data_IF_518179101369
#
_entry.id   IF_518179101369
#
_cell.length_a   1.000
_cell.length_b   1.000
_cell.length_c   1.000
_cell.angle_alpha   90.00
_cell.angle_beta   90.00
_cell.angle_gamma   90.00
#
_symmetry.space_group_name_H-M   'P 1'
#
loop_
_entity.id
_entity.type
_entity.pdbx_description
1 polymer ?
#
# COMPACT_ATOMS: atom_id res chain seq x y z
N UNK A 1 -1.40 6.40 1.39
CA UNK A 1 -1.34 5.12 0.44
C UNK A 1 -2.05 3.90 1.28
N UNK A 2 -2.89 3.64 0.35
CA UNK A 2 -4.46 2.72 0.32
C UNK A 2 -4.31 1.79 -0.80
N UNK A 3 -3.89 0.32 -0.44
CA UNK A 3 -3.71 -0.92 -1.04
C UNK A 3 -5.13 -1.73 -1.30
N UNK A 4 -5.49 -1.79 -2.13
CA UNK A 4 -7.12 -2.22 -2.53
C UNK A 4 -7.10 -4.17 -2.04
N UNK A 5 -7.82 -4.73 -1.82
CA UNK A 5 -8.05 -5.97 -1.09
C UNK A 5 -7.16 -6.51 -0.42
N UNK A 6 -6.13 -5.84 0.03
CA UNK A 6 -4.93 -6.49 0.79
C UNK A 6 -4.86 -5.49 2.37
N UNK A 7 -4.27 -6.13 3.55
CA UNK A 7 -3.22 -5.91 4.46
C UNK A 7 -2.39 -5.84 4.38
N UNK A 8 -1.04 -4.80 4.84
CA UNK A 8 0.90 -5.24 4.86
C UNK A 8 0.96 -4.91 6.26
N UNK A 9 2.09 -5.53 6.17
CA UNK A 9 2.94 -5.51 7.30
C UNK A 9 3.32 -4.15 7.95
N UNK A 10 3.45 -3.18 8.42
CA UNK A 10 4.51 -1.89 7.87
C UNK A 10 5.74 -2.54 9.09
N UNK A 11 6.71 -2.18 8.83
CA UNK A 11 8.10 -2.52 9.07
C UNK A 11 8.88 -1.38 9.73
N UNK A 12 9.27 -1.84 10.76
CA UNK A 12 10.24 -0.70 11.67
C UNK A 12 11.94 -0.59 10.72
N UNK A 13 12.18 0.23 11.25
CA UNK A 13 13.46 0.70 10.35
C UNK A 13 14.59 -0.37 10.70
N UNK A 14 14.51 -1.15 11.36
CA UNK A 14 14.90 -2.29 11.53
C UNK A 14 14.90 -3.31 10.75
N UNK A 15 13.83 -3.73 10.48
CA UNK A 15 12.62 -4.54 9.79
C UNK A 15 11.88 -5.53 10.22
N UNK A 16 11.63 -5.31 11.72
CA UNK A 16 10.99 -6.03 12.65
C UNK A 16 9.65 -5.99 11.94
N UNK A 17 8.51 -6.30 12.38
CA UNK A 17 6.94 -6.11 12.16
C UNK A 17 6.02 -5.10 13.18
N UNK A 18 5.91 -4.50 12.70
CA UNK A 18 5.44 -2.97 12.86
C UNK A 18 3.58 -3.19 13.24
N UNK A 19 2.73 -2.03 13.04
CA UNK A 19 1.54 -2.49 13.10
C UNK A 19 1.20 -2.94 11.23
N UNK A 20 -0.10 -4.22 11.53
CA UNK A 20 -0.33 -4.26 10.05
C UNK A 20 -2.00 -3.36 10.06
N UNK A 21 -2.04 -2.88 8.39
CA UNK A 21 -2.89 -2.26 7.75
C UNK A 21 -3.21 -2.18 6.64
N UNK A 22 -4.32 -1.83 6.33
CA UNK A 22 -4.94 -1.47 4.52
C UNK A 22 -4.18 -0.20 3.91
N UNK A 23 -4.18 1.34 4.81
CA UNK A 23 -3.61 2.47 4.69
C UNK A 23 -2.82 2.88 5.48
N UNK A 24 -1.75 3.39 4.80
CA UNK A 24 -0.18 4.16 5.87
C UNK A 24 -0.23 5.16 5.18
N UNK A 25 -0.40 6.29 5.92
CA UNK A 25 0.63 7.85 5.84
C UNK A 25 1.73 7.97 5.70
N UNK A 26 2.56 8.57 4.43
CA UNK A 26 3.90 8.77 4.03
C UNK A 26 3.52 10.09 3.95
N UNK A 27 4.55 10.85 4.74
CA UNK A 27 4.97 12.05 5.19
C UNK A 27 6.07 12.27 4.00
N UNK A 28 6.17 13.54 3.63
CA UNK A 28 6.58 14.41 2.43
C UNK A 28 7.99 13.80 2.38
N UNK A 29 8.74 13.51 1.30
CA UNK A 29 10.38 12.94 1.46
C UNK A 29 10.47 11.68 2.74
N UNK A 30 9.41 11.26 2.75
CA UNK A 30 9.77 10.01 3.54
C UNK A 30 9.79 8.76 3.03
N UNK A 31 9.94 7.62 3.08
CA UNK A 31 9.49 6.08 3.21
C UNK A 31 9.09 5.19 4.16
N UNK A 32 8.08 4.48 3.71
CA UNK A 32 7.57 3.46 4.50
C UNK A 32 7.34 2.29 3.85
N UNK A 33 8.60 1.49 4.27
CA UNK A 33 8.58 -0.50 4.21
C UNK A 33 7.83 -0.97 4.50
N UNK A 34 6.72 -1.48 3.89
CA UNK A 34 5.67 -2.75 4.08
C UNK A 34 6.29 -4.10 3.34
N UNK A 35 5.75 -5.38 4.07
CA UNK A 35 5.29 -6.68 3.80
C UNK A 35 4.28 -7.09 3.18
N UNK A 36 3.77 -7.40 2.24
CA UNK A 36 2.55 -7.80 1.42
C UNK A 36 2.91 -9.36 0.97
N UNK A 37 1.98 -9.69 1.49
CA UNK A 37 1.49 -10.76 0.99
C UNK A 37 0.50 -11.04 -0.23
N UNK A 38 0.55 -11.07 -1.52
CA UNK A 38 0.15 -11.50 -2.55
C UNK A 38 -0.44 -12.74 -3.22
N UNK A 39 -1.76 -12.56 -2.11
CA UNK A 39 -2.63 -13.88 -2.15
C UNK A 39 -4.10 -13.86 -2.65
N UNK A 40 -4.06 -12.09 -3.40
CA UNK A 40 -5.65 -11.95 -3.56
C UNK A 40 -6.07 -12.51 -5.08
N UNK A 41 -6.87 -13.17 -4.98
CA UNK A 41 -7.62 -13.83 -6.51
C UNK A 41 -7.45 -12.85 -7.84
N UNK A 42 -7.47 -11.89 -7.72
CA UNK A 42 -7.60 -11.01 -8.62
C UNK A 42 -6.19 -10.58 -9.64
N UNK A 43 -5.93 -10.46 -10.38
CA UNK A 43 -4.41 -9.99 -11.04
C UNK A 43 -3.71 -8.62 -10.85
N UNK A 44 -5.00 -7.45 -10.58
CA UNK A 44 -4.97 -6.39 -10.91
C UNK A 44 -5.45 -5.92 -9.82
N UNK A 45 -4.40 -4.76 -8.67
CA UNK A 45 -5.27 -4.19 -7.83
C UNK A 45 -4.83 -2.59 -7.61
N UNK A 46 -5.87 -1.78 -7.35
CA UNK A 46 -5.62 -0.50 -7.25
C UNK A 46 -4.56 0.22 -6.01
N UNK A 47 -3.61 1.00 -5.98
CA UNK A 47 -2.36 1.43 -5.28
C UNK A 47 -2.48 3.08 -5.36
N UNK A 48 -3.41 3.51 -4.46
CA UNK A 48 -3.26 4.80 -4.47
C UNK A 48 -3.27 5.91 -3.16
N UNK A 49 -3.41 7.45 -3.08
CA UNK A 49 -3.94 8.05 -1.69
C UNK A 49 -5.18 7.87 -1.39
N UNK A 50 -5.21 7.36 -0.23
CA UNK A 50 -6.73 7.36 0.06
C UNK A 50 -7.17 8.95 0.26
N UNK A 51 -6.65 10.08 0.54
CA UNK A 51 -7.15 11.09 -0.24
C UNK A 51 -7.44 11.15 -1.75
N UNK A 52 -9.00 11.38 -1.71
CA UNK A 52 -9.96 11.16 -3.06
C UNK A 52 -9.47 12.32 -3.53
N UNK A 53 -9.33 13.44 -3.44
CA UNK A 53 -8.65 14.53 -4.17
C UNK A 53 -7.74 14.23 -4.88
N UNK A 54 -6.33 13.70 -4.37
CA UNK A 54 -5.41 13.63 -5.00
C UNK A 54 -5.56 12.26 -5.68
N UNK A 55 -6.32 11.32 -5.60
CA UNK A 55 -6.78 10.10 -6.37
C UNK A 55 -7.30 10.51 -7.49
N UNK A 56 -8.46 11.48 -7.66
CA UNK A 56 -9.14 11.77 -8.92
C UNK A 56 -7.90 12.59 -9.68
N UNK A 57 -7.23 13.77 -9.13
CA UNK A 57 -6.05 14.15 -9.83
C UNK A 57 -5.13 13.38 -10.15
N UNK A 58 -4.99 12.39 -10.14
CA UNK A 58 -4.71 11.10 -10.64
C UNK A 58 -3.05 10.42 -10.01
N UNK A 59 -3.20 10.82 -8.74
CA UNK A 59 -2.13 9.84 -7.75
C UNK A 59 -2.47 8.11 -7.26
N UNK A 60 -2.65 7.89 -8.29
CA UNK A 60 -2.98 6.60 -8.48
C UNK A 60 -2.06 5.72 -9.66
N UNK A 61 -2.10 4.45 -8.84
CA UNK A 61 -1.63 3.30 -10.02
C UNK A 61 -1.89 2.20 -9.69
N UNK A 62 -1.61 1.33 -10.44
CA UNK A 62 -1.61 -0.31 -10.44
C UNK A 62 -0.59 -1.37 -9.58
N UNK A 63 -0.95 -2.74 -8.74
CA UNK A 63 -0.23 -3.49 -8.62
C UNK A 63 -0.69 -4.44 -9.19
N UNK A 64 0.39 -5.14 -9.96
CA UNK A 64 -0.27 -6.43 -10.67
C UNK A 64 0.94 -7.52 -10.32
N UNK A 65 -0.21 -8.47 -10.22
CA UNK A 65 0.77 -9.79 -9.94
C UNK A 65 0.18 -11.30 -10.18
N UNK A 66 0.69 -11.80 -10.55
CA UNK A 66 0.07 -13.27 -10.76
C UNK A 66 0.46 -14.19 -9.55
N UNK A 67 -0.65 -15.05 -9.40
CA UNK A 67 -0.32 -15.79 -7.80
C UNK A 67 0.01 -17.27 -8.11
#
# INVERSE_FOLDING_TARGET
MHLHCHTFQVLTPDGCPGPRKDTVIVLPMKTVAVKLVADSPASVWMLHCHNTYLQESGMMTSLNYVT
#
